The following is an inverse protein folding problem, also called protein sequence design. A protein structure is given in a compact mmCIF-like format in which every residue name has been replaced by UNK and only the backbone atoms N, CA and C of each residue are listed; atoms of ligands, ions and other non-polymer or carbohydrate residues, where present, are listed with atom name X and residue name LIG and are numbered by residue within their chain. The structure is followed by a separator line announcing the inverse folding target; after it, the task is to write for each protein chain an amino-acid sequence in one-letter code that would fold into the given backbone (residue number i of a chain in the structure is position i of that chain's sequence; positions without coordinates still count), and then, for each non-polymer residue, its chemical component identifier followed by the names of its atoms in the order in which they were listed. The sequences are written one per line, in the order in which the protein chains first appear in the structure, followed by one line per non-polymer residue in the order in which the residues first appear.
data_IF_250793124558
#
_entry.id   IF_250793124558
#
_cell.length_a   1.000
_cell.length_b   1.000
_cell.length_c   1.000
_cell.angle_alpha   90.00
_cell.angle_beta   90.00
_cell.angle_gamma   90.00
#
_symmetry.space_group_name_H-M   'P 1'
#
loop_
_entity.id
_entity.type
_entity.pdbx_description
1 polymer ?
#
# COMPACT_ATOMS: atom_id res chain seq x y z
N UNK A 1 10.90 -24.23 -4.78
CA UNK A 1 12.21 -24.15 -5.48
C UNK A 1 12.26 -22.41 -6.30
N UNK A 2 12.64 -21.48 -5.71
CA UNK A 2 12.69 -20.34 -6.18
C UNK A 2 13.71 -20.12 -7.00
N UNK A 3 13.67 -20.20 -8.53
CA UNK A 3 15.04 -19.43 -9.61
C UNK A 3 15.38 -18.60 -8.70
N UNK A 4 16.88 -18.93 -8.56
CA UNK A 4 17.27 -17.41 -8.59
C UNK A 4 17.48 -16.83 -9.92
N UNK A 5 17.32 -15.53 -9.76
CA UNK A 5 17.48 -14.69 -11.03
C UNK A 5 19.17 -14.99 -11.14
N UNK A 6 19.53 -15.34 -12.15
CA UNK A 6 20.67 -15.15 -12.71
C UNK A 6 21.08 -13.62 -12.74
N UNK A 7 22.30 -13.54 -11.61
CA UNK A 7 22.63 -12.15 -11.61
C UNK A 7 23.49 -11.76 -13.32
N UNK A 8 23.18 -10.65 -13.95
CA UNK A 8 23.35 -10.33 -15.38
C UNK A 8 24.52 -10.01 -14.87
N UNK A 9 26.12 -10.71 -15.23
CA UNK A 9 26.97 -11.35 -14.67
C UNK A 9 28.38 -10.20 -15.65
N UNK A 10 27.52 -9.13 -16.80
CA UNK A 10 28.04 -7.80 -17.19
C UNK A 10 26.78 -6.65 -17.75
N UNK A 11 27.09 -6.27 -16.34
CA UNK A 11 26.25 -4.93 -16.49
C UNK A 11 27.05 -3.90 -17.33
N UNK A 12 26.42 -3.19 -18.51
CA UNK A 12 27.14 -2.25 -19.07
C UNK A 12 28.19 -1.42 -18.53
N UNK A 13 29.30 -1.13 -18.10
CA UNK A 13 29.77 0.17 -17.59
C UNK A 13 29.45 1.40 -18.60
N UNK A 14 27.89 2.05 -17.88
CA UNK A 14 27.11 2.96 -18.81
C UNK A 14 27.50 3.93 -17.12
N UNK A 15 28.07 5.47 -17.28
CA UNK A 15 27.75 6.38 -16.62
C UNK A 15 27.19 7.14 -16.60
N UNK A 16 25.94 7.60 -15.84
CA UNK A 16 25.09 8.66 -16.04
C UNK A 16 25.55 9.98 -15.83
N UNK A 17 25.54 11.31 -16.44
CA UNK A 17 25.49 12.70 -16.50
C UNK A 17 25.12 13.12 -14.69
N UNK A 18 26.08 13.37 -13.74
CA UNK A 18 25.24 13.79 -12.41
C UNK A 18 24.33 14.85 -12.57
N UNK A 19 24.27 15.71 -13.73
CA UNK A 19 23.16 16.57 -13.87
C UNK A 19 21.75 15.90 -14.57
N UNK A 20 21.71 14.84 -14.67
CA UNK A 20 20.93 13.77 -15.17
C UNK A 20 20.51 13.16 -14.07
N UNK A 21 20.96 13.13 -12.98
CA UNK A 21 20.80 11.90 -11.71
C UNK A 21 19.31 12.77 -11.06
N UNK A 22 18.38 12.08 -10.39
CA UNK A 22 17.82 12.52 -9.29
C UNK A 22 18.41 12.92 -7.95
N UNK A 23 17.94 13.81 -7.18
CA UNK A 23 18.39 14.38 -6.05
C UNK A 23 18.38 13.50 -5.22
N UNK A 24 17.42 12.26 -4.87
CA UNK A 24 17.22 11.13 -4.65
C UNK A 24 16.81 9.72 -5.50
N UNK A 25 17.82 8.43 -5.44
CA UNK A 25 17.61 7.80 -6.40
C UNK A 25 16.59 6.35 -6.25
N UNK A 26 16.23 6.52 -4.69
CA UNK A 26 15.06 5.57 -4.32
C UNK A 26 13.59 5.56 -4.71
N UNK A 27 13.68 4.17 -5.77
CA UNK A 27 12.10 4.44 -6.48
C UNK A 27 11.42 2.69 -6.37
N UNK A 28 11.78 2.61 -4.93
CA UNK A 28 11.11 1.52 -4.30
C UNK A 28 9.72 1.00 -4.04
N UNK A 29 9.12 0.48 -5.23
CA UNK A 29 7.56 -0.19 -4.54
C UNK A 29 7.14 -0.95 -3.21
N UNK A 30 8.75 -0.31 -2.17
CA UNK A 30 7.83 -1.01 -0.95
C UNK A 30 8.46 -1.93 -0.36
N UNK A 31 9.68 -1.73 0.72
CA UNK A 31 9.30 -0.54 1.31
C UNK A 31 10.11 0.49 0.67
N UNK A 32 9.43 1.96 0.90
CA UNK A 32 9.54 3.20 0.25
C UNK A 32 10.31 4.02 0.84
N UNK A 33 10.62 4.88 0.23
CA UNK A 33 11.39 6.27 0.60
C UNK A 33 11.35 6.78 1.93
N UNK A 34 12.24 6.46 3.12
CA UNK A 34 12.15 7.68 4.20
C UNK A 34 12.26 8.52 3.96
N UNK A 35 11.53 10.00 4.41
CA UNK A 35 12.24 11.40 4.41
C UNK A 35 13.40 11.68 5.27
N UNK A 36 13.99 12.39 5.17
CA UNK A 36 15.43 12.84 5.58
C UNK A 36 15.04 13.40 7.33
N UNK A 37 14.14 14.63 6.90
CA UNK A 37 13.61 15.10 8.11
C UNK A 37 12.75 14.31 8.84
N UNK A 38 12.14 12.81 8.96
CA UNK A 38 11.67 11.97 9.98
C UNK A 38 12.82 11.60 10.62
N UNK A 39 13.67 10.85 9.70
CA UNK A 39 15.14 10.56 10.79
C UNK A 39 15.92 11.55 11.62
N UNK A 40 16.17 12.99 11.05
CA UNK A 40 16.36 13.54 12.03
C UNK A 40 15.87 14.12 13.03
N UNK A 41 14.23 14.37 12.72
CA UNK A 41 13.23 14.09 13.93
C UNK A 41 13.37 12.55 15.16
N UNK A 42 13.69 11.73 14.31
CA UNK A 42 14.19 10.63 15.56
C UNK A 42 14.80 10.70 16.10
N UNK A 43 16.34 11.21 15.65
CA UNK A 43 16.78 10.85 16.47
C UNK A 43 16.93 12.16 17.53
N UNK A 44 16.67 13.22 17.75
CA UNK A 44 16.43 14.09 18.29
C UNK A 44 15.47 13.16 19.23
N UNK A 45 14.54 12.63 18.80
CA UNK A 45 13.50 12.34 20.07
C UNK A 45 13.93 10.98 20.87
N UNK A 46 15.00 10.19 20.20
CA UNK A 46 15.43 9.40 20.78
C UNK A 46 15.88 8.73 21.81
N UNK A 47 16.67 9.88 22.67
CA UNK A 47 16.93 8.88 23.98
C UNK A 47 15.51 9.34 24.84
N UNK A 48 15.11 9.75 24.80
CA UNK A 48 13.32 9.76 25.57
C UNK A 48 12.32 9.15 24.68
N UNK A 49 11.94 9.03 23.88
CA UNK A 49 11.39 7.48 23.28
C UNK A 49 11.81 6.23 23.03
N UNK A 50 13.02 6.01 22.48
CA UNK A 50 13.54 4.85 21.87
C UNK A 50 13.99 3.73 23.24
N UNK A 51 13.20 2.33 23.13
CA UNK A 51 13.87 1.69 24.34
C UNK A 51 13.03 2.34 25.51
N UNK A 52 12.04 2.96 25.42
CA UNK A 52 10.94 3.14 26.64
C UNK A 52 9.92 2.15 26.50
N UNK A 53 8.91 2.16 27.61
CA UNK A 53 7.65 1.05 27.39
C UNK A 53 6.98 1.77 26.75
N UNK A 54 5.65 1.34 25.85
CA UNK A 54 5.04 1.51 25.23
C UNK A 54 3.85 1.36 25.31
N UNK A 55 3.75 1.54 26.95
CA UNK A 55 2.52 1.68 27.97
C UNK A 55 2.34 3.60 28.33
N UNK A 56 3.95 4.04 28.52
CA UNK A 56 4.62 5.16 28.87
C UNK A 56 3.87 6.37 27.92
N UNK A 57 3.51 7.37 28.16
CA UNK A 57 3.06 9.08 28.00
C UNK A 57 4.21 9.14 26.87
N UNK A 58 5.02 8.93 26.36
CA UNK A 58 5.82 9.37 25.58
C UNK A 58 5.40 8.46 23.71
N UNK A 59 5.45 7.79 24.43
CA UNK A 59 4.62 6.10 23.03
C UNK A 59 3.44 6.60 23.03
N UNK A 60 2.24 6.61 23.90
CA UNK A 60 1.24 6.80 24.17
C UNK A 60 0.84 8.47 22.96
N UNK A 61 1.27 9.46 23.37
CA UNK A 61 1.82 10.74 22.45
C UNK A 61 1.67 10.26 21.13
N UNK A 62 2.72 9.82 20.81
CA UNK A 62 2.98 9.40 19.42
C UNK A 62 1.99 8.78 18.35
N UNK A 63 1.04 7.41 19.16
CA UNK A 63 0.17 6.63 19.28
C UNK A 63 -1.15 7.99 18.74
N UNK A 64 -1.27 8.14 19.96
CA UNK A 64 -2.65 9.64 19.89
C UNK A 64 -2.58 10.08 18.89
N UNK A 65 -1.42 10.92 18.34
CA UNK A 65 -1.31 11.92 17.32
C UNK A 65 -1.41 11.44 15.84
N UNK A 66 -0.64 9.70 16.40
CA UNK A 66 -0.74 9.05 14.45
C UNK A 66 -2.30 8.66 14.82
N UNK A 67 -3.07 8.44 15.59
CA UNK A 67 -4.82 7.96 15.36
C UNK A 67 -5.27 9.09 14.65
N UNK A 68 -5.15 10.41 15.78
CA UNK A 68 -5.92 11.48 15.64
C UNK A 68 -5.32 12.40 13.92
N UNK A 69 -4.26 12.13 13.43
CA UNK A 69 -3.68 12.53 12.28
C UNK A 69 -4.21 11.74 11.05
N UNK A 70 -4.49 10.77 10.80
CA UNK A 70 -4.87 9.70 10.48
C UNK A 70 -6.54 10.09 10.18
N UNK A 71 -7.01 10.10 11.30
CA UNK A 71 -8.70 10.15 11.23
C UNK A 71 -8.87 12.05 10.77
N UNK A 72 -8.36 12.85 10.51
CA UNK A 72 -7.99 14.38 10.35
C UNK A 72 -7.38 13.65 8.29
N UNK A 73 -6.22 13.08 8.05
CA UNK A 73 -6.10 12.99 6.66
C UNK A 73 -7.12 12.36 6.18
N UNK A 74 -8.19 11.20 6.36
CA UNK A 74 -9.26 10.62 5.94
C UNK A 74 -10.58 11.14 6.15
N UNK A 75 -10.30 12.20 6.62
CA UNK A 75 -11.37 13.16 7.19
C UNK A 75 -12.54 12.14 7.44
N UNK A 76 -12.58 11.25 8.50
CA UNK A 76 -12.77 9.79 8.88
C UNK A 76 -14.21 10.77 9.74
N UNK A 77 -15.25 10.22 9.83
CA UNK A 77 -16.67 10.45 10.63
C UNK A 77 -16.01 10.20 12.27
N UNK A 78 -16.87 10.78 13.25
CA UNK A 78 -16.56 10.70 14.82
C UNK A 78 -16.38 9.18 15.36
N UNK A 79 -17.29 8.50 14.51
CA UNK A 79 -17.61 7.34 15.15
C UNK A 79 -16.86 5.96 14.31
N UNK A 80 -16.33 6.17 13.40
CA UNK A 80 -15.12 5.67 12.73
C UNK A 80 -13.82 5.53 14.06
N UNK A 81 -12.99 4.31 13.82
CA UNK A 81 -11.76 4.27 14.66
C UNK A 81 -10.31 4.05 13.66
N UNK A 82 -9.60 4.16 14.43
CA UNK A 82 -8.48 4.22 13.91
C UNK A 82 -7.84 3.16 14.66
N UNK A 83 -7.75 1.91 14.37
CA UNK A 83 -6.83 0.57 14.64
C UNK A 83 -5.72 0.50 14.53
N UNK A 84 -4.42 -0.04 15.60
CA UNK A 84 -3.15 -0.62 14.96
C UNK A 84 -2.68 -1.91 15.80
N UNK A 85 -1.86 -2.46 14.93
CA UNK A 85 -1.17 -3.74 15.12
C UNK A 85 -0.21 -4.23 14.92
N UNK A 86 0.50 -5.27 15.45
CA UNK A 86 1.62 -5.51 14.76
C UNK A 86 1.71 -6.31 13.85
N UNK A 87 2.88 -6.49 12.53
CA UNK A 87 2.84 -7.34 11.62
C UNK A 87 2.96 -6.85 10.32
N UNK A 88 2.13 -5.85 9.91
CA UNK A 88 1.86 -5.78 8.59
C UNK A 88 0.19 -6.23 7.64
N UNK A 89 0.13 -5.93 6.88
CA UNK A 89 -1.17 -6.42 6.10
C UNK A 89 -1.45 -8.07 5.99
N UNK A 90 -0.31 -8.50 6.12
CA UNK A 90 -0.30 -10.29 5.65
C UNK A 90 -1.19 -10.85 7.21
N UNK A 91 -0.80 -10.03 8.12
CA UNK A 91 -1.39 -10.45 9.21
C UNK A 91 -2.70 -9.58 9.48
N UNK A 92 -3.09 -8.59 9.29
CA UNK A 92 -4.56 -7.87 9.11
C UNK A 92 -5.44 -8.69 8.24
N UNK A 93 -4.93 -9.45 7.13
CA UNK A 93 -5.76 -10.77 6.08
C UNK A 93 -6.19 -11.62 6.91
N UNK A 94 -4.86 -12.00 7.75
CA UNK A 94 -5.64 -13.03 8.95
C UNK A 94 -6.71 -12.58 9.99
N UNK A 95 -6.23 -11.51 10.85
CA UNK A 95 -7.32 -10.86 11.36
C UNK A 95 -8.33 -10.77 11.10
N UNK A 96 -8.67 -10.33 9.97
CA UNK A 96 -10.18 -9.76 9.26
C UNK A 96 -10.90 -11.28 8.89
N UNK A 97 -10.27 -12.47 8.64
CA UNK A 97 -11.12 -13.71 8.16
C UNK A 97 -11.53 -14.54 9.97
N UNK A 98 -10.66 -14.05 10.81
CA UNK A 98 -11.41 -14.21 12.02
C UNK A 98 -12.15 -13.26 12.75
N UNK A 99 -12.23 -11.78 12.01
CA UNK A 99 -12.96 -11.10 13.41
C UNK A 99 -13.78 -10.37 12.18
N UNK A 100 -14.14 -10.40 11.12
CA UNK A 100 -14.48 -9.58 9.95
C UNK A 100 -15.93 -10.27 9.42
N UNK A 101 -15.35 -11.69 8.74
CA UNK A 101 -16.04 -12.34 7.75
C UNK A 101 -16.94 -13.75 8.98
N UNK A 102 -18.15 -13.66 8.77
CA UNK A 102 -18.87 -14.52 9.60
C UNK A 102 -18.93 -15.96 9.10
N UNK A 103 -19.37 -15.99 7.03
CA UNK A 103 -19.56 -17.06 6.48
C UNK A 103 -18.66 -17.37 5.49
N UNK A 104 -19.24 -15.71 4.74
CA UNK A 104 -18.62 -16.21 3.14
C UNK A 104 -18.60 -14.85 2.44
N UNK A 105 -17.23 -14.57 2.13
CA UNK A 105 -16.65 -13.95 1.83
C UNK A 105 -16.75 -13.66 -0.14
N UNK A 106 -16.55 -11.85 -0.71
CA UNK A 106 -16.71 -12.09 -2.28
C UNK A 106 -14.94 -11.36 -2.16
N UNK A 107 -14.02 -12.07 -3.17
CA UNK A 107 -12.91 -10.96 -3.22
C UNK A 107 -12.83 -10.79 -4.42
N UNK A 108 -11.89 -9.78 -5.00
CA UNK A 108 -11.71 -9.43 -6.69
C UNK A 108 -9.96 -9.71 -6.22
N UNK A 109 -9.69 -10.53 -7.58
CA UNK A 109 -8.42 -10.83 -7.41
C UNK A 109 -7.82 -10.50 -9.54
N UNK A 110 -6.91 -9.61 -9.31
CA UNK A 110 -6.09 -8.93 -10.37
C UNK A 110 -4.78 -8.64 -10.42
N UNK A 111 -4.45 -9.51 -9.24
CA UNK A 111 -2.38 -9.48 -9.51
C UNK A 111 -2.11 -10.62 -7.77
N UNK A 112 -1.19 -10.25 -7.67
CA UNK A 112 -0.60 -10.91 -6.72
C UNK A 112 -1.07 -10.40 -5.17
N UNK A 113 -1.14 -9.40 -5.17
CA UNK A 113 -1.72 -9.11 -3.21
C UNK A 113 -2.88 -9.23 -3.63
N UNK A 114 -4.02 -8.80 -4.41
CA UNK A 114 -5.09 -9.38 -4.04
C UNK A 114 -6.23 -10.21 -4.10
N UNK A 115 -5.12 -11.07 -4.82
CA UNK A 115 -5.36 -12.91 -4.31
C UNK A 115 -4.74 -13.58 -3.16
N UNK A 116 -4.14 -12.54 -2.28
CA UNK A 116 -3.36 -13.36 -0.53
C UNK A 116 -4.65 -12.99 -0.36
N UNK A 117 -5.19 -12.31 -0.14
CA UNK A 117 -7.02 -11.60 1.13
C UNK A 117 -7.96 -12.84 0.76
N UNK A 118 -8.17 -13.43 -0.62
CA UNK A 118 -9.14 -14.05 -1.23
C UNK A 118 -8.17 -16.19 -0.76
N UNK A 119 -6.91 -16.17 -0.73
CA UNK A 119 -6.53 -17.57 0.02
C UNK A 119 -6.67 -17.25 1.03
N UNK A 120 -6.21 -16.73 1.84
CA UNK A 120 -5.97 -16.43 3.43
C UNK A 120 -7.61 -16.59 3.86
N UNK A 121 -9.11 -16.23 2.92
CA UNK A 121 -10.19 -16.69 3.19
C UNK A 121 -10.31 -17.69 3.03
N UNK A 122 -10.05 -18.42 1.67
CA UNK A 122 -10.29 -19.82 1.29
C UNK A 122 -9.75 -20.77 2.29
N UNK A 123 -8.53 -20.26 2.78
CA UNK A 123 -7.70 -21.25 3.96
C UNK A 123 -8.37 -21.45 5.41
N UNK A 124 -9.42 -20.58 5.35
CA UNK A 124 -9.61 -20.55 7.13
C UNK A 124 -10.94 -21.44 7.07
N UNK A 125 -10.47 -22.42 8.20
CA UNK A 125 -11.25 -23.65 8.27
C UNK A 125 -12.83 -23.78 8.75
N UNK A 126 -13.10 -22.49 9.25
CA UNK A 126 -14.43 -21.56 10.13
C UNK A 126 -15.14 -20.50 8.75
N UNK A 127 -14.43 -20.76 7.55
CA UNK A 127 -15.38 -19.71 6.69
C UNK A 127 -15.83 -21.24 5.61
N UNK A 128 -16.90 -20.78 5.22
CA UNK A 128 -17.07 -21.00 3.64
C UNK A 128 -16.50 -20.83 2.58
N UNK A 129 -16.01 -21.61 1.37
CA UNK A 129 -15.10 -21.02 0.21
C UNK A 129 -15.59 -19.24 -0.26
N UNK A 130 -14.74 -18.65 0.17
CA UNK A 130 -14.79 -17.44 -0.96
C UNK A 130 -15.69 -17.34 -2.45
N UNK A 131 -16.14 -16.40 -2.56
CA UNK A 131 -16.19 -16.08 -4.15
C UNK A 131 -15.18 -15.22 -4.49
N UNK A 132 -14.90 -15.70 -5.46
CA UNK A 132 -13.49 -14.82 -6.43
C UNK A 132 -14.07 -14.55 -7.42
N UNK A 133 -13.93 -13.20 -7.84
CA UNK A 133 -14.03 -12.25 -8.75
C UNK A 133 -12.83 -12.77 -9.73
N UNK A 134 -12.43 -12.70 -10.76
CA UNK A 134 -10.66 -12.57 -11.52
C UNK A 134 -11.15 -11.63 -13.08
N UNK A 135 -10.02 -10.78 -13.30
CA UNK A 135 -9.89 -9.91 -14.76
C UNK A 135 -8.74 -10.75 -14.73
N UNK A 136 -8.23 -10.26 -16.35
CA UNK A 136 -7.41 -10.25 -16.99
C UNK A 136 -5.67 -9.03 -16.49
N UNK A 137 -4.68 -9.38 -16.52
CA UNK A 137 -3.72 -9.03 -16.12
C UNK A 137 -3.79 -7.50 -16.61
N UNK A 138 -3.55 -6.61 -15.84
CA UNK A 138 -3.60 -5.02 -16.08
C UNK A 138 -5.03 -4.30 -16.25
N UNK A 139 -5.59 -5.10 -15.35
CA UNK A 139 -7.60 -4.74 -15.48
C UNK A 139 -8.19 -4.96 -14.08
N UNK A 140 -9.06 -4.63 -13.67
CA UNK A 140 -9.58 -5.10 -12.35
C UNK A 140 -11.21 -5.14 -12.48
N UNK A 141 -11.92 -6.25 -12.08
CA UNK A 141 -13.23 -7.04 -12.19
C UNK A 141 -13.99 -5.59 -11.27
N UNK A 142 -15.00 -5.51 -11.43
CA UNK A 142 -16.18 -4.88 -10.01
C UNK A 142 -17.18 -5.91 -9.36
N UNK A 143 -16.63 -5.94 -8.06
CA UNK A 143 -17.82 -6.54 -7.04
C UNK A 143 -19.50 -6.20 -7.38
N UNK A 144 -19.45 -7.55 -6.89
CA UNK A 144 -20.99 -7.92 -7.36
C UNK A 144 -21.67 -8.07 -6.11
N UNK A 145 -23.29 -7.34 -6.13
CA UNK A 145 -23.79 -7.74 -4.53
C UNK A 145 -24.52 -8.82 -4.77
N UNK A 146 -24.33 -10.09 -3.75
CA UNK A 146 -25.04 -11.00 -3.71
C UNK A 146 -25.84 -11.39 -2.41
N UNK A 147 -26.42 -11.61 -2.16
CA UNK A 147 -27.11 -12.45 -1.15
C UNK A 147 -26.04 -13.49 -0.37
N UNK A 148 -26.12 -13.38 0.70
CA UNK A 148 -25.08 -14.66 1.48
C UNK A 148 -23.79 -14.31 1.25
N UNK A 149 -23.27 -13.13 0.67
CA UNK A 149 -22.09 -12.34 0.86
C UNK A 149 -22.06 -11.31 2.41
N UNK A 150 -21.16 -11.43 3.25
CA UNK A 150 -20.85 -11.04 4.86
C UNK A 150 -19.93 -10.08 4.48
N UNK A 151 -18.84 -10.45 3.47
CA UNK A 151 -17.77 -9.18 3.74
C UNK A 151 -17.51 -9.27 1.88
N UNK A 152 -17.20 -8.16 1.28
CA UNK A 152 -16.43 -7.76 -0.03
C UNK A 152 -14.66 -7.48 -0.07
N UNK A 153 -14.36 -8.10 -0.28
CA UNK A 153 -12.66 -8.02 -0.75
C UNK A 153 -12.45 -7.39 -1.82
N UNK A 154 -12.09 -5.78 -1.05
CA UNK A 154 -11.81 -5.08 -2.03
C UNK A 154 -10.12 -4.55 -2.34
N UNK A 155 -9.27 -4.36 -3.51
CA UNK A 155 -7.98 -3.85 -3.31
C UNK A 155 -7.69 -2.47 -3.92
N UNK A 156 -7.65 -1.35 -3.53
CA UNK A 156 -7.38 -0.19 -4.04
C UNK A 156 -6.34 0.00 -5.31
N UNK A 157 -5.28 -0.21 -4.83
CA UNK A 157 -4.44 -0.49 -5.85
C UNK A 157 -3.44 -2.02 -5.75
N UNK A 158 -3.29 -2.44 -6.73
CA UNK A 158 -2.53 -3.46 -7.26
C UNK A 158 -1.10 -3.29 -7.16
N UNK A 159 -0.15 -3.50 -6.60
CA UNK A 159 1.34 -3.36 -6.52
C UNK A 159 2.09 -3.79 -7.51
N UNK A 160 1.52 -5.19 -7.92
CA UNK A 160 2.33 -6.33 -8.65
C UNK A 160 2.28 -5.75 -10.34
N UNK A 161 1.16 -4.76 -10.60
CA UNK A 161 0.18 -4.53 -12.21
C UNK A 161 0.70 -3.29 -12.43
N UNK A 162 0.69 -2.22 -11.20
CA UNK A 162 -0.01 -1.13 -11.26
C UNK A 162 -1.03 -0.77 -11.57
N UNK A 163 -2.41 -1.79 -11.57
CA UNK A 163 -3.01 -1.39 -11.80
C UNK A 163 -4.67 -0.59 -10.05
N UNK A 164 -4.65 0.44 -10.47
CA UNK A 164 -5.95 1.10 -9.42
C UNK A 164 -6.85 0.96 -9.31
N UNK A 165 -7.91 0.68 -8.70
CA UNK A 165 -9.50 1.23 -8.80
C UNK A 165 -10.26 1.92 -8.19
N UNK A 166 -11.59 2.45 -8.30
CA UNK A 166 -12.08 3.56 -7.68
C UNK A 166 -12.60 1.81 -6.17
N UNK A 167 -13.37 2.72 -5.51
CA UNK A 167 -13.21 2.27 -4.49
C UNK A 167 -14.61 2.36 -4.29
N UNK A 168 -16.03 1.51 -4.52
CA UNK A 168 -17.22 1.85 -4.73
C UNK A 168 -17.94 0.59 -4.05
N UNK A 169 -18.68 0.50 -2.87
CA UNK A 169 -19.84 -0.21 -1.95
C UNK A 169 -20.49 -1.03 -3.52
N UNK A 170 -20.73 -2.54 -3.55
CA UNK A 170 -21.06 -3.23 -4.30
C UNK A 170 -22.19 -2.87 -4.93
N UNK A 171 -22.83 -2.95 -5.96
CA UNK A 171 -24.39 -1.81 -6.01
C UNK A 171 -25.38 -3.58 -5.93
N UNK A 172 -26.82 -3.33 -5.42
CA UNK A 172 -27.31 -4.42 -5.02
C UNK A 172 -27.09 -5.29 -3.70
N UNK A 173 -25.76 -4.70 -2.89
CA UNK A 173 -25.46 -5.69 -1.33
C UNK A 173 -26.72 -4.59 -0.99
N UNK A 174 -26.94 -5.20 0.35
CA UNK A 174 -27.67 -4.41 1.51
C UNK A 174 -26.63 -3.88 2.35
N UNK A 175 -26.97 -2.89 2.83
CA UNK A 175 -26.38 -1.81 4.00
C UNK A 175 -26.04 -2.92 5.01
N UNK A 176 -24.96 -3.01 5.86
CA UNK A 176 -24.61 -3.69 6.71
C UNK A 176 -25.24 -3.65 7.77
N UNK A 177 -26.51 -2.58 8.06
CA UNK A 177 -27.10 -2.07 8.84
C UNK A 177 -28.59 -3.09 8.52
N UNK A 178 -28.42 -3.38 7.43
CA UNK A 178 -29.84 -4.37 7.06
C UNK A 178 -29.35 -5.51 7.12
N UNK A 179 -27.73 -6.07 7.74
CA UNK A 179 -27.21 -7.62 7.19
C UNK A 179 -26.82 -8.20 6.15
N UNK A 180 -26.21 -6.78 5.50
CA UNK A 180 -25.75 -6.99 3.88
C UNK A 180 -24.14 -7.29 4.66
N UNK A 181 -23.28 -6.91 3.51
CA UNK A 181 -22.01 -7.04 3.64
C UNK A 181 -21.27 -6.07 3.95
N UNK A 182 -19.64 -6.33 5.11
CA UNK A 182 -19.22 -4.96 4.75
C UNK A 182 -18.17 -4.91 3.46
N UNK A 183 -17.87 -4.03 3.76
CA UNK A 183 -16.31 -3.54 2.14
C UNK A 183 -15.54 -3.66 3.25
N UNK A 184 -13.99 -4.30 2.61
CA UNK A 184 -12.99 -4.52 3.23
C UNK A 184 -11.88 -4.02 2.41
N UNK A 185 -11.38 -3.51 1.97
CA UNK A 185 -10.58 -2.49 1.06
C UNK A 185 -9.07 -2.73 1.55
N UNK A 186 -8.41 -3.41 0.73
CA UNK A 186 -6.93 -3.66 0.76
C UNK A 186 -6.11 -2.40 0.84
N UNK A 187 -5.73 -1.22 1.08
CA UNK A 187 -4.78 -0.33 0.59
C UNK A 187 -3.55 0.05 1.03
N UNK A 188 -3.42 -1.40 1.00
CA UNK A 188 -1.52 -1.53 1.10
C UNK A 188 -0.47 -0.07 0.57
N UNK A 189 -0.74 0.14 -0.99
CA UNK A 189 -0.04 0.66 -1.45
C UNK A 189 -0.35 1.62 -1.90
N UNK A 190 -2.47 1.91 -1.78
CA UNK A 190 -3.05 2.85 -1.64
C UNK A 190 -3.23 4.38 -0.82
N UNK A 191 -3.10 3.97 0.17
CA UNK A 191 -3.48 4.63 1.48
C UNK A 191 -2.26 5.87 1.58
N UNK A 192 -3.08 7.15 1.96
CA UNK A 192 -1.90 8.46 1.62
C UNK A 192 -1.50 8.80 0.25
N UNK A 193 -1.56 7.89 -0.89
CA UNK A 193 -1.42 8.33 -2.36
C UNK A 193 -2.80 8.49 -3.02
N UNK A 194 -4.02 7.68 -2.39
CA UNK A 194 -4.95 7.38 -3.45
C UNK A 194 -6.02 8.56 -3.05
N UNK A 195 -7.03 9.22 -2.71
CA UNK A 195 -8.25 9.32 -1.90
C UNK A 195 -8.92 8.61 -1.70
N UNK A 196 -10.20 8.05 -0.68
CA UNK A 196 -11.05 7.83 -0.54
C UNK A 196 -12.04 8.34 0.04
N UNK A 197 -13.69 7.64 -0.32
CA UNK A 197 -14.54 8.22 0.25
C UNK A 197 -14.51 7.08 1.59
N UNK A 198 -14.82 7.53 2.64
CA UNK A 198 -15.50 6.74 3.88
C UNK A 198 -16.50 5.97 4.20
N UNK A 199 -17.58 7.01 3.39
CA UNK A 199 -18.84 6.01 2.80
C UNK A 199 -18.79 4.55 1.95
N UNK A 200 -17.64 4.87 1.71
CA UNK A 200 -17.72 3.14 0.98
C UNK A 200 -16.60 2.38 1.15
N UNK A 201 -16.61 2.55 2.14
CA UNK A 201 -16.09 0.80 3.10
C UNK A 201 -16.47 0.93 4.66
N UNK A 202 -16.00 -0.42 5.04
CA UNK A 202 -16.19 -0.54 6.55
C UNK A 202 -15.19 -1.06 7.27
N UNK A 203 -14.10 -1.26 6.32
CA UNK A 203 -12.56 -1.44 7.42
C UNK A 203 -11.61 -1.45 5.77
N UNK A 204 -11.29 -0.34 6.12
CA UNK A 204 -9.87 0.18 5.25
C UNK A 204 -8.82 -0.08 5.87
N UNK A 205 -7.49 -1.07 5.20
CA UNK A 205 -6.40 -1.09 6.13
C UNK A 205 -5.07 -1.28 5.02
N UNK A 206 -4.06 -0.80 5.81
CA UNK A 206 -3.11 -0.52 4.90
C UNK A 206 -1.78 -0.64 6.21
N UNK A 207 -0.38 -0.93 5.97
CA UNK A 207 0.66 -0.54 6.33
C UNK A 207 1.93 0.64 5.71
N UNK A 208 2.72 0.68 6.84
CA UNK A 208 3.01 2.58 6.60
C UNK A 208 4.52 2.10 5.73
N UNK A 209 4.98 1.39 5.20
CA UNK A 209 6.14 1.85 4.40
C UNK A 209 6.23 1.51 2.90
N UNK A 210 4.63 2.17 2.70
CA UNK A 210 4.34 2.52 1.20
C UNK A 210 4.14 4.43 1.34
N UNK A 211 3.26 4.99 0.64
CA UNK A 211 2.97 5.93 0.54
C UNK A 211 3.23 6.68 1.85
N UNK A 212 2.93 6.31 3.09
CA UNK A 212 3.74 6.70 4.26
C UNK A 212 5.13 6.88 4.62
N UNK A 213 6.27 6.80 4.14
CA UNK A 213 7.36 6.21 3.68
C UNK A 213 8.18 6.26 4.88
N UNK A 214 7.46 5.01 6.14
CA UNK A 214 8.21 4.71 7.20
C UNK A 214 8.72 3.43 6.63
N UNK A 215 8.82 2.61 7.87
CA UNK A 215 9.17 1.53 7.90
C UNK A 215 8.22 0.34 8.10
N UNK A 216 8.37 -1.17 8.03
CA UNK A 216 7.15 -1.66 8.24
C UNK A 216 7.06 -2.16 9.51
N UNK A 217 6.65 -3.67 9.83
CA UNK A 217 6.37 -4.23 11.04
C UNK A 217 4.70 -3.87 11.62
N UNK A 218 4.15 -2.94 11.47
CA UNK A 218 2.50 -2.42 11.62
C UNK A 218 1.83 -2.64 10.59
N UNK A 219 -0.16 -3.39 10.95
CA UNK A 219 -0.99 -2.78 10.05
C UNK A 219 -1.60 -1.33 10.52
N UNK A 220 -2.64 -1.00 9.86
CA UNK A 220 -4.10 0.06 10.51
C UNK A 220 -5.04 -0.29 9.81
N UNK A 221 -6.04 -0.06 10.10
CA UNK A 221 -7.04 -0.22 9.80
C UNK A 221 -8.12 0.96 10.68
N UNK A 222 -8.84 1.74 9.60
CA UNK A 222 -9.95 2.65 9.74
C UNK A 222 -11.24 1.82 9.56
N UNK A 223 -11.40 1.67 10.87
CA UNK A 223 -12.96 0.54 11.13
C UNK A 223 -14.25 1.74 11.55
N UNK A 224 -15.06 1.06 10.61
CA UNK A 224 -16.37 2.10 11.06
C UNK A 224 -16.99 1.67 11.94
N UNK A 225 -18.55 1.50 12.26
CA UNK A 225 -18.93 1.49 13.63
C UNK A 225 -19.65 -0.09 12.88
N UNK A 226 -20.01 -0.21 11.71
CA UNK A 226 -20.52 -1.52 11.26
C UNK A 226 -19.59 -2.57 11.34
N UNK A 227 -18.53 -2.28 10.93
CA UNK A 227 -17.32 -3.56 11.34
C UNK A 227 -17.11 -3.87 13.03
N UNK A 228 -17.25 -2.10 13.48
CA UNK A 228 -16.91 -2.65 15.34
C UNK A 228 -17.92 -3.33 15.58
N UNK A 229 -19.21 -3.35 15.24
CA UNK A 229 -20.22 -3.92 15.66
C UNK A 229 -20.02 -5.27 15.43
N UNK A 230 -19.56 -5.71 14.04
CA UNK A 230 -19.54 -7.26 13.24
C UNK A 230 -18.29 -7.76 14.23
N UNK A 231 -17.30 -7.06 14.78
CA UNK A 231 -16.20 -7.68 15.76
C UNK A 231 -16.31 -8.20 16.76
N UNK A 232 -17.35 -7.63 17.70
CA UNK A 232 -18.34 -7.36 18.65
C UNK A 232 -19.57 -8.60 18.41
N UNK A 233 -20.36 -8.77 17.39
CA UNK A 233 -20.91 -9.82 17.07
C UNK A 233 -20.27 -11.16 16.68
N UNK A 234 -18.87 -11.16 16.16
CA UNK A 234 -18.52 -12.48 16.14
C UNK A 234 -17.72 -12.74 17.25
N UNK A 235 -16.59 -12.06 18.45
CA UNK A 235 -16.32 -12.15 19.78
C UNK A 235 -17.61 -12.81 20.62
N UNK A 236 -18.91 -12.58 20.49
CA UNK A 236 -19.53 -13.46 21.13
C UNK A 236 -20.11 -14.68 21.07
N UNK A 237 -19.79 -15.30 19.92
CA UNK A 237 -20.19 -16.72 19.19
C UNK A 237 -19.11 -17.00 19.91
N UNK A 238 -18.26 -17.12 19.94
CA UNK A 238 -17.10 -17.62 20.75
C UNK A 238 -16.22 -18.51 19.83
N UNK A 239 -16.06 -17.59 18.90
CA UNK A 239 -15.39 -17.65 17.78
C UNK A 239 -13.99 -18.10 18.37
N UNK A 240 -12.79 -18.72 18.16
CA UNK A 240 -11.64 -19.08 18.59
C UNK A 240 -10.49 -18.70 17.81
N UNK A 241 -10.04 -16.85 18.18
CA UNK A 241 -9.22 -16.35 17.36
C UNK A 241 -8.26 -16.15 18.48
N UNK A 242 -6.96 -16.45 17.63
CA UNK A 242 -5.42 -15.99 18.07
C UNK A 242 -5.52 -14.17 18.86
N UNK A 243 -4.81 -14.23 20.01
CA UNK A 243 -5.22 -13.39 20.84
C UNK A 243 -4.28 -11.91 20.17
N UNK A 244 -3.18 -12.18 19.32
CA UNK A 244 -2.32 -11.58 18.16
C UNK A 244 -3.66 -10.93 17.06
N UNK A 245 -4.56 -11.83 16.50
CA UNK A 245 -5.36 -11.11 15.47
C UNK A 245 -6.76 -11.07 16.02
N UNK A 246 -6.87 -11.38 17.61
CA UNK A 246 -8.07 -10.73 17.62
C UNK A 246 -8.31 -8.74 17.85
N UNK A 247 -9.52 -8.71 16.68
CA UNK A 247 -9.74 -7.30 16.29
C UNK A 247 -10.38 -6.62 18.09
N UNK A 248 -10.83 -7.44 18.61
CA UNK A 248 -11.35 -6.99 19.65
C UNK A 248 -10.25 -6.28 20.69
N UNK A 249 -9.29 -7.15 20.88
CA UNK A 249 -7.69 -7.03 21.43
C UNK A 249 -7.21 -5.65 21.12
N UNK A 250 -7.24 -5.45 19.69
CA UNK A 250 -6.64 -4.36 18.99
C UNK A 250 -7.41 -2.89 18.91
N UNK A 251 -8.77 -3.06 19.26
CA UNK A 251 -9.83 -2.16 19.34
C UNK A 251 -9.67 -1.34 20.39
N UNK A 252 -9.50 -1.80 21.80
CA UNK A 252 -9.70 -1.64 22.90
C UNK A 252 -8.13 -1.35 23.73
N UNK A 253 -7.20 -1.97 22.97
CA UNK A 253 -5.43 -0.96 23.03
C UNK A 253 -5.41 0.29 22.04
N UNK A 254 -5.78 0.18 20.78
CA UNK A 254 -6.20 1.47 20.11
C UNK A 254 -6.77 2.67 21.02
N UNK A 255 -7.77 2.57 21.56
CA UNK A 255 -8.65 3.32 22.30
C UNK A 255 -8.11 3.67 23.47
N UNK A 256 -6.80 3.19 23.95
CA UNK A 256 -5.94 3.61 24.91
C UNK A 256 -4.74 4.22 24.32
N UNK A 257 -5.00 4.29 22.97
CA UNK A 257 -3.31 4.65 22.37
C UNK A 257 -2.22 3.65 22.80
N UNK A 258 -2.69 2.55 22.69
CA UNK A 258 -1.24 1.42 22.99
C UNK A 258 -2.01 0.45 21.40
N UNK A 259 -1.07 -0.53 21.34
CA UNK A 259 -1.03 -1.81 20.91
C UNK A 259 -0.95 -2.62 21.88
N UNK A 260 -0.87 -4.14 21.58
CA UNK A 260 -1.55 -5.35 21.93
C UNK A 260 -0.20 -5.40 22.75
N UNK A 261 1.13 -5.31 21.83
CA UNK A 261 2.47 -5.67 21.91
C UNK A 261 3.57 -4.43 21.58
N UNK A 262 4.67 -4.61 22.11
CA UNK A 262 5.58 -3.69 21.73
C UNK A 262 5.40 -2.92 20.50
N UNK A 263 5.11 -2.10 19.56
CA UNK A 263 5.19 -1.44 18.23
C UNK A 263 6.91 -1.50 17.99
N UNK A 264 6.89 -1.49 16.55
CA UNK A 264 8.61 -1.10 16.01
C UNK A 264 8.45 0.60 16.38
N UNK A 265 8.82 1.15 17.49
CA UNK A 265 8.75 2.18 17.43
C UNK A 265 9.50 3.25 16.80
N UNK A 266 10.63 2.89 16.10
CA UNK A 266 10.56 3.71 15.14
C UNK A 266 10.06 4.04 13.90
N UNK A 267 9.75 2.79 13.35
CA UNK A 267 8.14 2.86 12.44
C UNK A 267 7.23 3.72 12.74
N UNK A 268 6.67 3.50 14.26
CA UNK A 268 5.55 4.44 15.04
C UNK A 268 5.65 5.67 14.80
N UNK A 269 6.90 6.37 14.84
CA UNK A 269 7.13 7.81 14.76
C UNK A 269 7.26 8.36 13.44
N UNK A 270 8.27 7.73 12.89
CA UNK A 270 8.82 8.08 11.04
C UNK A 270 7.09 7.93 10.59
N UNK A 271 6.20 7.15 11.20
CA UNK A 271 4.52 7.47 10.49
C UNK A 271 3.82 8.66 11.06
N UNK A 272 4.16 8.84 12.45
CA UNK A 272 3.88 10.19 12.80
C UNK A 272 4.17 11.13 12.38
N UNK A 273 5.20 11.19 11.99
CA UNK A 273 5.87 12.52 11.45
C UNK A 273 5.54 12.62 9.84
N UNK A 274 5.56 11.51 8.83
CA UNK A 274 4.79 11.61 7.77
C UNK A 274 3.16 12.23 7.70
N UNK A 275 2.40 11.55 8.18
CA UNK A 275 1.14 12.02 8.45
C UNK A 275 1.22 13.05 8.93
N UNK A 276 2.12 13.95 9.75
CA UNK A 276 1.91 15.36 10.35
C UNK A 276 2.09 15.85 9.43
N UNK A 277 3.66 15.22 8.58
CA UNK A 277 3.84 16.52 7.28
C UNK A 277 2.58 16.38 6.20
N UNK A 278 1.93 15.32 5.85
CA UNK A 278 0.46 15.10 4.95
C UNK A 278 -0.19 16.49 5.65
N UNK A 279 -0.75 16.59 6.74
CA UNK A 279 -1.90 17.45 7.50
C UNK A 279 -1.29 19.27 7.13
N UNK A 280 -0.01 18.89 7.31
CA UNK A 280 0.76 20.38 7.26
C UNK A 280 0.31 20.95 5.50
N UNK A 281 0.87 20.15 5.42
CA UNK A 281 0.88 20.77 3.91
C UNK A 281 -0.37 20.61 3.24
N UNK A 282 -1.62 20.52 3.56
CA UNK A 282 -2.79 20.59 2.92
C UNK A 282 -3.61 18.97 2.73
N UNK A 283 -3.13 17.74 3.85
CA UNK A 283 -4.06 16.95 4.16
C UNK A 283 -3.97 15.83 2.88
N UNK A 284 -4.63 15.19 2.43
CA UNK A 284 -4.86 14.37 1.29
C UNK A 284 -4.60 14.47 -0.41
N UNK A 285 -5.18 15.96 -0.40
CA UNK A 285 -5.21 16.83 -1.57
C UNK A 285 -3.55 17.09 -2.05
N UNK A 286 -3.07 17.55 -0.67
CA UNK A 286 -1.06 17.37 -1.15
C UNK A 286 -0.74 16.15 -1.63
N UNK A 287 -0.79 15.35 -0.45
CA UNK A 287 -0.73 14.11 -1.29
C UNK A 287 -0.74 13.54 -2.12
N UNK A 288 -1.59 13.01 -2.43
CA UNK A 288 -1.98 12.66 -3.35
C UNK A 288 -1.86 13.21 -5.05
N UNK A 289 -2.28 14.59 -4.72
CA UNK A 289 -1.71 15.78 -5.94
C UNK A 289 0.24 15.57 -6.03
N UNK A 290 0.71 15.22 -5.52
CA UNK A 290 2.19 14.42 -5.79
C UNK A 290 2.43 13.49 -6.17
N UNK A 291 1.39 12.36 -5.76
CA UNK A 291 1.56 11.33 -6.46
C UNK A 291 0.93 11.43 -8.31
N UNK A 292 -0.21 12.31 -7.96
CA UNK A 292 -0.91 12.55 -9.79
C UNK A 292 -0.06 13.07 -10.11
N UNK A 293 0.71 14.73 -9.73
CA UNK A 293 1.80 14.51 -10.85
C UNK A 293 3.11 13.87 -11.00
N UNK A 294 3.58 12.88 -9.94
CA UNK A 294 4.67 11.75 -10.59
C UNK A 294 3.87 11.39 -11.68
N UNK A 295 2.58 10.61 -11.85
CA UNK A 295 2.06 9.47 -12.45
C UNK A 295 2.13 10.38 -13.80
N UNK A 296 1.73 11.63 -13.93
CA UNK A 296 1.60 12.04 -14.98
C UNK A 296 2.87 12.34 -15.89
N UNK A 297 4.03 12.83 -15.38
CA UNK A 297 5.34 12.88 -15.71
C UNK A 297 5.69 11.70 -16.40
N UNK A 298 5.33 10.84 -15.39
CA UNK A 298 5.93 8.96 -15.84
C UNK A 298 5.73 8.72 -17.21
N UNK A 299 4.13 8.80 -17.61
CA UNK A 299 3.33 8.14 -18.31
C UNK A 299 3.47 9.04 -19.33
N UNK A 300 3.55 10.69 -19.40
CA UNK A 300 3.47 11.09 -20.34
C UNK A 300 4.63 10.79 -21.21
N UNK A 301 5.72 10.60 -20.54
CA UNK A 301 6.88 10.37 -20.93
C UNK A 301 6.75 8.77 -21.37
N UNK A 302 6.37 7.42 -20.93
CA UNK A 302 5.98 6.55 -21.78
C UNK A 302 5.59 6.57 -22.88
N UNK A 303 4.24 7.47 -23.05
CA UNK A 303 3.32 7.44 -23.84
C UNK A 303 4.27 8.38 -25.21
N UNK A 304 5.13 8.91 -24.64
CA UNK A 304 5.65 10.10 -26.06
C UNK A 304 6.78 8.68 -25.96
N UNK A 305 7.80 8.15 -25.52
CA UNK A 305 8.99 7.21 -25.70
C UNK A 305 8.57 6.42 -27.19
N UNK A 306 9.69 6.25 -27.91
CA UNK A 306 9.68 4.62 -29.00
C UNK A 306 10.01 3.67 -28.76
N UNK A 307 10.33 2.99 -27.15
CA UNK A 307 10.88 2.51 -26.37
C UNK A 307 10.14 1.88 -25.24
N UNK A 308 8.80 2.66 -24.80
CA UNK A 308 8.33 2.48 -23.31
C UNK A 308 7.03 2.74 -23.91
N UNK A 309 6.03 2.05 -22.94
CA UNK A 309 4.74 1.71 -23.13
C UNK A 309 3.96 1.37 -22.06
N UNK A 310 3.06 2.63 -20.95
CA UNK A 310 2.56 2.54 -20.30
C UNK A 310 1.70 0.11 -20.25
N UNK A 311 1.90 0.04 -19.24
CA UNK A 311 1.63 -1.84 -18.88
C UNK A 311 -0.10 -1.40 -19.34
N UNK A 312 -0.43 -0.84 -17.99
CA UNK A 312 -2.01 -0.95 -17.91
C UNK A 312 -2.56 0.21 -18.84
N UNK A 313 -3.55 -0.48 -20.12
CA UNK A 313 -4.08 0.54 -20.87
C UNK A 313 -5.04 1.39 -21.06
N UNK A 314 -5.88 1.27 -19.77
CA UNK A 314 -6.90 2.59 -19.42
C UNK A 314 -6.16 3.43 -18.56
N UNK A 315 -6.31 4.35 -19.48
CA UNK A 315 -5.65 5.56 -18.37
C UNK A 315 -6.16 6.11 -16.93
N UNK A 316 -7.57 5.75 -16.76
CA UNK A 316 -8.52 5.20 -15.85
C UNK A 316 -7.84 4.63 -14.66
N UNK A 317 -7.64 3.10 -15.01
CA UNK A 317 -6.75 2.30 -14.29
C UNK A 317 -5.57 2.37 -13.62
N UNK A 318 -4.64 3.11 -14.30
CA UNK A 318 -3.30 3.83 -14.21
C UNK A 318 -3.12 3.65 -12.96
N UNK A 319 -2.46 3.57 -12.01
CA UNK A 319 -1.99 3.77 -10.87
C UNK A 319 -1.19 4.67 -10.55
N UNK A 320 -1.60 5.83 -9.64
CA UNK A 320 -0.67 7.38 -9.62
C UNK A 320 -0.06 7.25 -8.28
N UNK A 321 0.21 5.65 -7.95
CA UNK A 321 1.61 5.53 -6.85
C UNK A 321 1.85 4.48 -7.30
N UNK A 322 2.39 3.88 -8.29
CA UNK A 322 2.77 2.34 -8.90
C UNK A 322 2.58 2.66 -10.10
N UNK A 323 4.10 3.33 -10.84
CA UNK A 323 3.65 3.10 -12.28
C UNK A 323 4.66 1.60 -13.03
N UNK A 324 3.89 1.13 -13.90
CA UNK A 324 4.64 -0.13 -14.40
C UNK A 324 4.75 0.10 -16.26
N UNK A 325 5.58 0.14 -16.63
CA UNK A 325 6.18 0.58 -18.17
C UNK A 325 6.84 -0.61 -18.77
N UNK A 326 6.72 -1.00 -19.67
CA UNK A 326 6.70 -2.21 -20.50
C UNK A 326 7.88 -1.28 -21.61
N UNK A 327 9.06 -2.01 -21.71
CA UNK A 327 10.07 -1.76 -22.63
C UNK A 327 9.86 -2.46 -23.81
N UNK A 328 10.52 -2.41 -25.37
CA UNK A 328 10.58 -2.23 -26.48
C UNK A 328 11.74 -3.80 -26.12
N UNK A 329 11.16 -5.35 -26.63
CA UNK A 329 11.28 -6.15 -27.14
C UNK A 329 13.26 -6.12 -27.15
N UNK A 330 13.46 -5.15 -27.84
CA UNK A 330 14.79 -4.88 -28.65
C UNK A 330 15.73 -4.49 -27.02
N UNK A 331 15.05 -4.12 -26.03
CA UNK A 331 15.86 -3.71 -24.82
C UNK A 331 15.77 -3.99 -23.21
N UNK A 332 16.71 -4.78 -22.85
CA UNK A 332 16.35 -5.50 -21.72
C UNK A 332 16.06 -4.56 -20.15
N UNK A 333 15.01 -4.83 -19.66
CA UNK A 333 14.83 -3.91 -18.80
C UNK A 333 15.28 -3.94 -17.31
N UNK A 334 16.06 -5.35 -17.59
CA UNK A 334 16.73 -5.68 -16.36
C UNK A 334 18.11 -5.59 -16.28
N UNK A 335 18.60 -5.47 -17.86
CA UNK A 335 20.16 -4.52 -17.97
C UNK A 335 19.84 -2.95 -17.54
N UNK A 336 18.57 -2.38 -18.24
CA UNK A 336 18.59 -0.85 -17.56
C UNK A 336 18.39 -0.21 -16.36
N UNK A 337 18.01 -1.86 -15.66
CA UNK A 337 17.63 -1.28 -14.46
C UNK A 337 18.87 -1.65 -13.33
N UNK A 338 20.34 -2.78 -13.84
CA UNK A 338 21.50 -2.69 -13.33
C UNK A 338 22.33 -1.61 -13.84
N UNK A 339 22.10 -0.75 -14.49
CA UNK A 339 22.93 0.38 -15.38
C UNK A 339 22.20 1.25 -14.09
N UNK A 340 21.34 1.47 -14.14
CA UNK A 340 20.10 2.75 -12.77
C UNK A 340 21.15 2.39 -11.81
N UNK A 341 20.87 1.56 -11.25
CA UNK A 341 21.35 0.84 -9.54
C UNK A 341 22.47 1.25 -9.18
N UNK A 342 23.32 0.89 -10.46
CA UNK A 342 25.46 0.96 -10.78
C UNK A 342 25.40 2.83 -10.39
N UNK A 343 24.47 3.31 -10.79
CA UNK A 343 24.34 4.31 -10.82
C UNK A 343 23.61 5.44 -9.50
N UNK A 344 23.24 4.39 -8.59
CA UNK A 344 22.81 4.91 -7.56
C UNK A 344 20.68 5.33 -7.86
N UNK A 345 20.50 4.60 -8.91
CA UNK A 345 18.98 4.90 -9.00
C UNK A 345 18.76 3.29 -8.78
N UNK A 346 17.97 2.64 -7.74
CA UNK A 346 17.54 1.86 -7.04
C UNK A 346 16.20 1.07 -7.10
N UNK A 347 16.12 0.19 -7.39
CA UNK A 347 14.36 -0.81 -6.84
C UNK A 347 13.39 -0.36 -7.94
N UNK A 348 13.86 -0.20 -9.39
CA UNK A 348 13.12 -0.08 -10.36
C UNK A 348 12.60 -1.41 -11.08
N UNK A 349 12.98 -2.46 -10.68
CA UNK A 349 13.11 -3.79 -11.04
C UNK A 349 11.73 -4.13 -11.45
N UNK A 350 11.20 -5.20 -12.45
CA UNK A 350 9.98 -4.98 -12.66
C UNK A 350 9.46 -6.63 -11.22
N UNK A 351 8.08 -6.50 -10.42
CA UNK A 351 7.84 -7.95 -10.10
C UNK A 351 8.01 -9.14 -10.58
N UNK A 352 8.55 -9.30 -10.11
CA UNK A 352 9.61 -11.20 -10.34
C UNK A 352 8.38 -12.06 -10.95
N UNK A 353 7.47 -12.33 -10.53
CA UNK A 353 6.61 -13.33 -10.54
C UNK A 353 5.51 -12.96 -11.63
N UNK A 354 5.40 -11.72 -12.49
CA UNK A 354 5.10 -11.04 -13.61
C UNK A 354 5.40 -11.27 -15.23
N UNK A 355 6.92 -11.56 -14.85
CA UNK A 355 7.63 -12.19 -15.96
C UNK A 355 7.68 -11.39 -17.10
N UNK A 356 7.53 -10.27 -17.02
CA UNK A 356 7.62 -9.32 -18.08
C UNK A 356 8.76 -8.42 -18.09
N UNK A 357 9.34 -8.23 -19.75
CA UNK A 357 10.24 -7.20 -19.70
C UNK A 357 9.96 -5.58 -19.06
N UNK A 358 9.76 -5.37 -18.40
CA UNK A 358 8.95 -3.99 -17.46
C UNK A 358 10.00 -3.57 -16.23
N UNK A 359 10.08 -2.10 -16.18
CA UNK A 359 10.28 -1.27 -15.19
C UNK A 359 9.17 -0.97 -14.30
N UNK A 360 8.92 -1.28 -12.81
CA UNK A 360 8.05 -0.87 -11.67
C UNK A 360 8.86 0.11 -11.03
N UNK A 361 8.11 1.66 -10.89
CA UNK A 361 8.76 2.57 -10.35
C UNK A 361 7.50 3.26 -9.10
N UNK A 362 7.50 3.49 -8.02
CA UNK A 362 7.22 3.80 -6.87
C UNK A 362 6.88 5.47 -7.18
N UNK A 363 6.05 6.03 -7.11
CA UNK A 363 5.45 7.58 -7.12
C UNK A 363 4.47 7.94 -6.05
N UNK A 364 5.37 7.01 -5.07
CA UNK A 364 4.53 7.55 -3.27
C UNK A 364 4.90 8.77 -3.26
N UNK A 365 3.92 9.40 -2.16
CA UNK A 365 4.46 11.20 -1.78
C UNK A 365 5.44 11.68 -1.37
N UNK A 366 6.20 11.01 -0.45
CA UNK A 366 8.00 11.09 0.14
C UNK A 366 8.61 11.33 -1.56
N UNK A 367 8.57 10.87 -2.76
CA UNK A 367 9.74 10.46 -4.26
C UNK A 367 8.56 12.34 -4.50
N UNK A 368 10.23 13.21 -4.56
CA UNK A 368 9.75 14.38 -5.75
C UNK A 368 9.36 14.00 -7.06
N UNK A 369 8.41 14.37 -7.28
CA UNK A 369 7.84 14.48 -8.88
C UNK A 369 9.09 15.03 -9.88
N UNK A 370 10.10 15.83 -9.32
CA UNK A 370 11.53 16.43 -10.21
C UNK A 370 12.19 15.16 -10.28
N UNK A 371 12.52 14.25 -8.75
CA UNK A 371 13.31 12.86 -9.14
C UNK A 371 12.45 12.16 -9.91
N UNK A 372 11.32 12.00 -10.16
CA UNK A 372 10.60 10.89 -11.14
C UNK A 372 10.88 11.38 -12.74
N UNK A 373 10.96 12.84 -13.02
CA UNK A 373 11.86 13.29 -14.35
C UNK A 373 13.30 13.34 -14.68
N UNK A 374 13.90 13.41 -13.55
CA UNK A 374 15.12 12.70 -13.31
C UNK A 374 15.56 11.49 -13.89
N UNK A 375 14.41 10.62 -13.18
CA UNK A 375 14.84 8.62 -13.32
C UNK A 375 14.51 8.50 -14.91
N UNK A 376 13.05 9.00 -15.69
CA UNK A 376 13.12 9.30 -16.56
C UNK A 376 13.89 9.63 -18.10
N UNK A 377 14.70 10.84 -17.72
CA UNK A 377 15.89 11.41 -18.07
C UNK A 377 16.95 10.18 -18.12
N UNK A 378 17.50 9.79 -16.72
CA UNK A 378 18.28 8.19 -16.56
C UNK A 378 18.24 7.35 -18.02
N UNK A 379 16.96 6.59 -17.98
CA UNK A 379 16.27 5.93 -19.10
C UNK A 379 16.35 6.09 -20.45
N UNK A 380 16.39 7.43 -20.63
CA UNK A 380 16.53 7.57 -21.92
C UNK A 380 17.91 7.39 -22.31
N UNK A 381 18.64 8.20 -21.46
CA UNK A 381 20.11 8.27 -21.58
C UNK A 381 20.93 6.73 -21.42
N UNK A 382 20.51 5.60 -20.48
CA UNK A 382 20.55 4.41 -20.51
C UNK A 382 20.48 3.72 -21.88
N UNK A 383 19.30 3.62 -22.47
CA UNK A 383 18.67 2.93 -23.44
C UNK A 383 20.01 3.72 -24.49
N UNK A 384 19.61 4.93 -25.03
CA UNK A 384 20.65 5.33 -26.33
C UNK A 384 21.74 4.85 -25.91
N UNK A 385 22.58 4.99 -24.45
CA UNK A 385 24.06 4.82 -24.29
C UNK A 385 24.65 2.60 -24.96
N UNK A 386 23.08 1.94 -24.97
CA UNK A 386 23.06 0.40 -25.13
C UNK A 386 22.97 0.30 -26.45
N UNK A 387 22.05 1.05 -27.09
CA UNK A 387 22.04 1.39 -28.44
C UNK A 387 23.20 1.58 -29.36
N UNK A 388 24.46 2.43 -28.71
CA UNK A 388 25.24 2.87 -29.31
C UNK A 388 26.24 2.06 -29.32
#
# INVERSE_FOLDING_TARGET
MGAMIPYVTDTPDIRIPAHLLPADGRFGAGPSKVRPEGLEALVAAAPKYLGTSHRQKPVKAVVGSLREGLAELFSLPDDYVVTLGNGGTTCFWDAATFCLIEKKSQHLSFGEFSSKFAAAAAAAPHLEDPEIITSEVGTHPDAVGREGIDLYGLTQNETSTGVMMPIIRPTGAASPADGGGLVAVDATSGAGGLPVDPAQFDAYYFAPQKCFGSDGGLWVALLSPAAQDRIARIASTKRWVPASMDLTIALDNSKLDQTYNTPALATLFLFDQQVSWFNQQGGMAFSSGRCDRSSEILYTWAENSSFATPFVKRTEDRSHVIGTIDLDDAIDAASVAAVLRANGVVDTEPYRKLGRNQLRIALFPAIDPDDVAALCACINHVVGAMAG
#
